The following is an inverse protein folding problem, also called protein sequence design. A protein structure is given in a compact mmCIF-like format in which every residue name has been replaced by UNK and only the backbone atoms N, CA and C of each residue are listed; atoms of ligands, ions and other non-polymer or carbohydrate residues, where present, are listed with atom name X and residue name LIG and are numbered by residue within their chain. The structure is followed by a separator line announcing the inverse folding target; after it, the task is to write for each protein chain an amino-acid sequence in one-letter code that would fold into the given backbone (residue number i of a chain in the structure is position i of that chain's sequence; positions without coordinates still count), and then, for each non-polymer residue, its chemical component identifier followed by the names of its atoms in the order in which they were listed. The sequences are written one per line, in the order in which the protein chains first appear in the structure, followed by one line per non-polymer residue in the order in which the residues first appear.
data_IF_369357414562
#
_entry.id   IF_369357414562
#
_cell.length_a   1.000
_cell.length_b   1.000
_cell.length_c   1.000
_cell.angle_alpha   90.00
_cell.angle_beta   90.00
_cell.angle_gamma   90.00
#
_symmetry.space_group_name_H-M   'P 1'
#
loop_
_entity.id
_entity.type
_entity.pdbx_description
1 polymer ?
#
# COMPACT_ATOMS: atom_id res chain seq x y z
N UNK A 1 7.70 -7.02 -13.75
CA UNK A 1 7.14 -5.74 -13.38
C UNK A 1 8.35 -4.91 -12.83
N UNK A 2 8.50 -3.93 -13.27
CA UNK A 2 9.05 -2.75 -12.48
C UNK A 2 9.39 -2.70 -11.46
N UNK A 3 9.79 -2.23 -10.77
CA UNK A 3 9.79 -1.81 -9.19
C UNK A 3 8.89 -0.80 -8.69
N UNK A 4 9.05 0.51 -9.52
CA UNK A 4 7.96 1.89 -9.93
C UNK A 4 6.75 1.42 -9.77
N UNK A 5 6.47 0.07 -10.71
CA UNK A 5 5.21 -0.16 -11.04
C UNK A 5 5.11 -0.92 -9.93
N UNK A 6 5.43 -1.86 -9.27
CA UNK A 6 4.68 -2.77 -8.28
C UNK A 6 5.08 -1.51 -7.03
N UNK A 7 5.93 -0.76 -6.42
CA UNK A 7 5.44 0.44 -5.68
C UNK A 7 3.85 1.09 -6.00
N UNK A 8 3.92 1.56 -6.98
CA UNK A 8 2.45 1.68 -7.51
C UNK A 8 1.02 1.01 -7.71
N UNK A 9 1.47 -0.64 -7.31
CA UNK A 9 0.56 -1.40 -7.19
C UNK A 9 -0.25 -1.65 -5.78
N UNK A 10 0.95 -1.53 -4.85
CA UNK A 10 0.67 -1.71 -3.69
C UNK A 10 -0.18 -0.19 -3.11
N UNK A 11 0.29 1.21 -3.58
CA UNK A 11 -0.11 2.11 -2.92
C UNK A 11 -1.86 1.91 -3.66
N UNK A 12 -1.85 1.36 -5.30
CA UNK A 12 -3.56 1.58 -5.71
C UNK A 12 -4.14 0.87 -4.66
N UNK A 13 -3.31 -0.26 -4.12
CA UNK A 13 -4.45 -1.72 -3.13
C UNK A 13 -4.94 -0.45 -2.64
N UNK A 14 -3.96 -0.16 -1.51
CA UNK A 14 -3.79 0.59 -0.03
C UNK A 14 -4.82 1.71 -0.13
N UNK A 15 -4.74 2.35 -1.38
CA UNK A 15 -5.81 3.14 -1.80
C UNK A 15 -7.38 2.92 -1.83
N UNK A 16 -7.30 1.86 -2.53
CA UNK A 16 -9.35 0.76 -2.64
C UNK A 16 -9.61 0.50 -1.48
N UNK A 17 -8.71 -0.30 -0.93
CA UNK A 17 -9.20 -0.27 0.87
C UNK A 17 -9.60 1.07 1.51
N UNK A 18 -9.17 2.16 1.58
CA UNK A 18 -9.28 3.42 2.26
C UNK A 18 -10.83 4.17 1.40
N UNK A 19 -11.16 3.45 0.21
CA UNK A 19 -12.06 4.35 -0.36
C UNK A 19 -13.31 3.27 -0.09
N UNK A 20 -12.97 1.79 -0.23
CA UNK A 20 -13.69 1.35 0.22
C UNK A 20 -14.19 1.29 2.05
N UNK A 21 -13.69 0.98 3.01
CA UNK A 21 -13.72 2.08 4.38
C UNK A 21 -14.54 3.15 4.38
N UNK A 22 -14.27 4.21 3.81
CA UNK A 22 -15.22 5.66 3.32
C UNK A 22 -16.72 5.43 2.89
N UNK A 23 -16.43 4.07 2.04
CA UNK A 23 -18.04 3.63 1.33
C UNK A 23 -18.49 3.02 2.80
N UNK A 24 -17.85 1.59 3.54
CA UNK A 24 -18.42 1.60 4.62
C UNK A 24 -18.83 2.31 5.64
N UNK A 25 -18.02 3.09 6.02
CA UNK A 25 -18.59 4.42 6.81
C UNK A 25 -19.95 5.01 6.61
N UNK A 26 -20.33 5.21 5.33
CA UNK A 26 -21.63 5.44 4.96
C UNK A 26 -23.26 4.58 5.39
N UNK A 27 -22.13 3.66 5.78
CA UNK A 27 -23.26 2.45 6.02
C UNK A 27 -23.09 1.99 7.32
N UNK A 28 -22.95 2.49 8.39
CA UNK A 28 -22.45 2.70 9.53
C UNK A 28 -21.75 1.04 9.83
N UNK A 29 -20.45 0.59 8.90
CA UNK A 29 -19.30 -0.65 8.98
C UNK A 29 -18.43 -0.24 9.16
N UNK A 30 -17.77 -1.24 10.15
CA UNK A 30 -16.59 -0.77 10.24
C UNK A 30 -15.53 -1.91 9.78
N UNK A 31 -14.61 -1.40 9.35
CA UNK A 31 -13.28 -2.52 8.63
C UNK A 31 -12.99 -3.69 9.06
N UNK A 32 -13.20 -4.78 8.29
CA UNK A 32 -13.15 -6.29 8.72
C UNK A 32 -11.56 -6.14 9.21
N UNK A 33 -10.79 -6.94 10.16
CA UNK A 33 -9.60 -6.74 10.80
C UNK A 33 -8.72 -7.43 9.44
N UNK A 34 -9.37 -8.66 8.44
CA UNK A 34 -8.79 -9.16 7.39
C UNK A 34 -8.40 -7.85 6.42
N UNK A 35 -8.97 -6.93 6.31
CA UNK A 35 -9.09 -5.96 5.20
C UNK A 35 -7.75 -4.42 5.83
N UNK A 36 -8.07 -4.73 7.20
CA UNK A 36 -6.91 -3.41 7.50
C UNK A 36 -5.43 -4.21 7.59
N UNK A 37 -5.92 -6.06 7.91
CA UNK A 37 -4.15 -6.28 7.70
C UNK A 37 -3.69 -6.70 5.91
N UNK A 38 -4.76 -6.46 5.42
CA UNK A 38 -4.15 -6.79 3.87
C UNK A 38 -3.86 -5.64 3.12
N UNK A 39 -4.33 -4.24 4.05
CA UNK A 39 -3.73 -2.58 3.63
C UNK A 39 -2.59 -2.17 4.29
N UNK A 40 -2.49 -2.95 5.13
CA UNK A 40 -0.96 -2.98 6.50
C UNK A 40 -0.18 -3.58 5.04
N UNK A 41 -0.17 -4.79 4.80
CA UNK A 41 0.62 -5.48 4.23
C UNK A 41 0.97 -4.76 3.04
N UNK A 42 0.16 -4.00 2.03
CA UNK A 42 0.29 -3.35 0.95
C UNK A 42 1.40 -2.25 1.45
N UNK A 43 0.81 -1.44 2.39
CA UNK A 43 2.08 -0.60 3.05
C UNK A 43 3.61 -0.82 3.42
N UNK A 44 3.61 -2.09 4.57
CA UNK A 44 4.63 -2.42 4.50
C UNK A 44 5.50 -2.99 3.28
N UNK A 45 4.73 -3.44 2.12
CA UNK A 45 5.21 -3.44 1.31
C UNK A 45 6.11 -2.56 0.60
N UNK A 46 4.99 -1.63 0.27
CA UNK A 46 5.62 -0.24 -0.71
C UNK A 46 6.73 0.38 0.01
N UNK A 47 6.51 0.52 1.20
CA UNK A 47 7.71 1.33 2.13
C UNK A 47 9.08 0.04 1.90
N UNK A 48 8.84 -0.78 2.18
CA UNK A 48 10.51 -1.91 1.59
C UNK A 48 10.88 -1.66 0.37
N UNK A 49 9.31 -1.28 -0.64
CA UNK A 49 10.34 -1.25 -1.98
C UNK A 49 11.03 0.29 -2.41
N UNK A 50 10.53 1.49 -1.68
CA UNK A 50 10.81 2.41 -1.53
C UNK A 50 12.41 2.55 -0.97
N UNK A 51 12.67 1.91 0.18
CA UNK A 51 13.97 1.93 1.03
C UNK A 51 14.76 1.04 -0.25
N UNK A 52 14.83 0.12 -0.65
CA UNK A 52 15.24 -0.53 -1.80
C UNK A 52 15.95 0.16 -2.68
N UNK A 53 14.90 0.79 -3.37
CA UNK A 53 15.04 2.30 -4.65
C UNK A 53 16.01 3.05 -3.98
N UNK A 54 16.01 3.73 -3.04
CA UNK A 54 16.57 4.44 -2.80
C UNK A 54 18.06 3.94 -2.02
N UNK A 55 18.47 2.94 -1.29
CA UNK A 55 19.44 2.63 -1.41
C UNK A 55 20.53 1.95 -2.59
N UNK A 56 19.38 1.43 -3.69
CA UNK A 56 20.14 1.29 -5.32
C UNK A 56 20.83 2.58 -5.49
N UNK A 57 19.88 3.79 -5.42
CA UNK A 57 20.37 5.12 -5.70
C UNK A 57 21.36 6.03 -5.15
N UNK A 58 21.98 5.29 -3.57
CA UNK A 58 23.01 5.92 -3.06
C UNK A 58 24.26 5.38 -3.55
N UNK A 59 24.37 3.75 -3.77
CA UNK A 59 25.11 3.12 -4.42
C UNK A 59 25.41 3.38 -5.60
N UNK A 60 24.47 4.03 -6.44
CA UNK A 60 24.56 4.61 -7.94
C UNK A 60 24.80 5.89 -8.38
N UNK A 61 25.64 6.30 -7.20
CA UNK A 61 25.75 7.81 -6.91
C UNK A 61 26.94 8.63 -6.40
#
# INVERSE_FOLDING_TARGET
MSRSAALRQHLTDLKGWIEHWQTDRLCNLVPTESSLILAKSHADSALTLLDRMEAEKKEAA
#
